data_IF_101183639640
#
_entry.id   IF_101183639640
#
_cell.length_a   1.000
_cell.length_b   1.000
_cell.length_c   1.000
_cell.angle_alpha   90.00
_cell.angle_beta   90.00
_cell.angle_gamma   90.00
#
_symmetry.space_group_name_H-M   'P 1'
#
loop_
_entity.id
_entity.type
_entity.pdbx_description
1 polymer ?
#
# COMPACT_ATOMS: atom_id res chain seq x y z
N UNK A 1 -0.25 -11.70 -10.04
CA UNK A 1 1.25 -11.73 -11.07
C UNK A 1 2.56 -11.79 -10.27
N UNK A 2 2.93 -10.69 -9.00
CA UNK A 2 3.79 -10.54 -7.99
C UNK A 2 3.44 -11.59 -7.06
N UNK A 3 3.34 -12.64 -6.81
CA UNK A 3 2.46 -13.58 -5.74
C UNK A 3 3.08 -15.02 -6.44
N UNK A 4 3.59 -15.01 -7.79
CA UNK A 4 4.09 -16.42 -8.15
C UNK A 4 5.26 -16.64 -8.12
N UNK A 5 5.61 -17.99 -8.35
CA UNK A 5 6.87 -18.47 -7.78
C UNK A 5 8.31 -17.84 -8.56
N UNK A 6 9.16 -17.88 -8.43
CA UNK A 6 10.39 -17.48 -8.76
C UNK A 6 10.69 -18.04 -9.85
N UNK A 7 11.29 -17.43 -10.92
CA UNK A 7 11.77 -16.30 -11.24
C UNK A 7 10.85 -15.54 -12.19
N UNK A 8 9.67 -15.96 -12.31
CA UNK A 8 8.85 -15.34 -13.30
C UNK A 8 8.46 -13.90 -12.68
N UNK A 9 8.20 -13.71 -11.69
CA UNK A 9 7.94 -11.95 -11.51
C UNK A 9 9.51 -11.41 -11.55
N UNK A 10 10.34 -12.10 -10.55
CA UNK A 10 11.39 -10.95 -10.46
C UNK A 10 11.91 -10.94 -12.17
N UNK A 11 12.15 -11.81 -13.00
CA UNK A 11 12.12 -11.62 -14.72
C UNK A 11 11.17 -10.71 -15.47
N UNK A 12 10.06 -10.21 -15.31
CA UNK A 12 9.33 -9.35 -15.51
C UNK A 12 9.45 -8.09 -14.91
N UNK A 13 10.16 -7.83 -13.81
CA UNK A 13 9.83 -6.06 -13.28
C UNK A 13 11.56 -6.03 -13.65
N UNK A 14 12.52 -7.15 -13.50
CA UNK A 14 13.84 -6.53 -14.08
C UNK A 14 13.77 -6.22 -15.46
N UNK A 15 13.36 -7.33 -16.53
CA UNK A 15 13.05 -6.75 -17.68
C UNK A 15 12.91 -5.35 -17.93
N UNK A 16 11.58 -4.67 -17.25
CA UNK A 16 11.51 -3.43 -17.28
C UNK A 16 10.80 -2.64 -16.86
N UNK A 17 11.97 -2.74 -15.61
CA UNK A 17 12.07 -1.74 -14.41
C UNK A 17 10.90 -0.12 -14.60
N UNK A 18 10.90 0.36 -15.61
CA UNK A 18 10.28 1.59 -15.88
C UNK A 18 8.72 0.84 -16.19
N UNK A 19 8.34 0.45 -16.92
CA UNK A 19 6.79 -0.61 -16.77
C UNK A 19 5.91 -0.50 -15.88
N UNK A 20 6.86 -0.50 -14.56
CA UNK A 20 6.17 -0.34 -13.83
C UNK A 20 5.13 1.07 -13.03
N UNK A 21 5.78 2.27 -13.48
CA UNK A 21 5.54 3.14 -13.25
C UNK A 21 4.83 4.27 -14.47
N UNK A 22 4.89 3.45 -15.78
CA UNK A 22 4.47 3.59 -16.88
C UNK A 22 2.93 3.08 -17.28
N UNK A 23 2.79 2.79 -16.05
CA UNK A 23 1.03 2.42 -16.03
C UNK A 23 0.14 3.56 -15.70
N UNK A 24 -1.35 3.58 -16.02
CA UNK A 24 -2.12 4.57 -16.04
C UNK A 24 -2.38 5.03 -14.31
N UNK A 25 -1.98 4.10 -13.35
CA UNK A 25 -1.59 4.02 -11.72
C UNK A 25 -1.04 5.47 -11.70
N UNK A 26 0.14 5.29 -12.22
CA UNK A 26 1.55 6.25 -11.99
C UNK A 26 1.93 7.10 -13.00
N UNK A 27 0.93 7.13 -14.22
CA UNK A 27 1.42 7.96 -15.11
C UNK A 27 1.18 9.83 -14.75
N UNK A 28 2.61 10.36 -14.72
CA UNK A 28 2.60 11.86 -14.38
C UNK A 28 2.65 12.03 -12.55
N UNK A 29 2.39 11.08 -11.65
CA UNK A 29 2.17 11.02 -10.63
C UNK A 29 3.76 11.51 -9.77
N UNK A 30 4.60 12.01 -10.38
CA UNK A 30 6.13 11.98 -10.31
C UNK A 30 6.51 12.44 -10.84
N UNK A 31 7.36 13.39 -10.25
CA UNK A 31 8.84 14.30 -10.93
C UNK A 31 9.95 12.86 -11.06
N UNK A 32 10.63 13.53 -12.90
CA UNK A 32 11.64 12.99 -12.96
C UNK A 32 12.41 12.85 -12.31
N UNK A 33 12.99 12.92 -11.35
CA UNK A 33 13.65 12.89 -10.72
C UNK A 33 13.39 11.82 -9.49
N UNK A 34 12.10 11.32 -9.13
CA UNK A 34 11.28 10.78 -7.90
C UNK A 34 11.32 9.61 -8.60
N UNK A 35 10.66 9.41 -10.10
CA UNK A 35 10.96 8.22 -10.43
C UNK A 35 12.01 7.83 -10.82
N UNK A 36 13.10 8.31 -11.08
CA UNK A 36 14.59 7.63 -11.58
C UNK A 36 14.75 7.06 -10.06
N UNK A 37 14.64 7.30 -8.77
CA UNK A 37 14.89 6.90 -7.61
C UNK A 37 14.38 5.47 -7.48
N UNK A 38 12.72 5.61 -7.94
CA UNK A 38 11.95 4.56 -8.11
C UNK A 38 12.44 3.04 -8.86
N UNK A 39 12.62 3.70 -10.32
CA UNK A 39 13.01 3.23 -11.04
C UNK A 39 14.67 1.91 -10.92
N UNK A 40 15.57 3.22 -9.89
CA UNK A 40 16.89 2.76 -9.85
C UNK A 40 16.34 0.94 -8.52
N UNK A 41 15.60 1.36 -7.62
CA UNK A 41 15.30 0.20 -6.86
C UNK A 41 14.90 -1.07 -7.83
N UNK A 42 14.08 -0.95 -8.90
CA UNK A 42 13.97 -1.79 -9.75
C UNK A 42 15.02 -2.69 -10.70
N UNK A 43 15.91 -1.91 -10.78
CA UNK A 43 17.21 -2.60 -11.49
C UNK A 43 18.27 -3.27 -10.63
N UNK A 44 17.94 -3.12 -9.19
CA UNK A 44 18.91 -4.71 -8.37
C UNK A 44 18.03 -5.37 -8.01
N UNK A 45 18.55 -6.78 -8.07
CA UNK A 45 18.28 -8.21 -8.06
C UNK A 45 17.36 -8.21 -6.80
N UNK A 46 18.51 -7.60 -5.67
CA UNK A 46 17.83 -8.45 -4.45
C UNK A 46 16.95 -7.55 -3.83
N UNK A 47 16.36 -6.32 -4.62
CA UNK A 47 15.26 -5.51 -3.89
C UNK A 47 14.48 -5.69 -4.72
N UNK A 48 13.92 -6.32 -6.03
CA UNK A 48 13.03 -7.05 -6.65
C UNK A 48 12.55 -8.28 -6.16
N UNK A 49 13.39 -8.86 -5.37
CA UNK A 49 13.35 -10.18 -5.06
C UNK A 49 12.54 -10.08 -3.52
N UNK A 50 13.17 -8.87 -3.42
CA UNK A 50 12.30 -8.50 -1.97
C UNK A 50 10.51 -8.09 -1.90
N UNK A 51 10.95 -7.31 -2.63
CA UNK A 51 9.46 -7.17 -3.01
C UNK A 51 8.26 -8.05 -3.29
N UNK A 52 8.69 -9.41 -4.33
CA UNK A 52 8.32 -10.33 -4.96
C UNK A 52 7.97 -11.49 -3.34
N UNK A 53 9.02 -11.20 -2.96
CA UNK A 53 9.02 -12.46 -1.37
C UNK A 53 7.45 -11.64 -0.61
N UNK A 54 7.31 -9.75 -0.63
CA UNK A 54 6.14 -9.49 -0.11
C UNK A 54 4.83 -9.61 -0.43
N UNK A 55 4.77 -10.07 -1.56
CA UNK A 55 3.71 -10.40 -2.17
C UNK A 55 3.05 -11.71 -2.24
N UNK A 56 4.12 -12.90 -1.93
CA UNK A 56 4.13 -13.94 -1.62
C UNK A 56 3.41 -14.43 -0.46
N UNK A 57 4.21 -13.35 0.86
CA UNK A 57 3.64 -13.45 2.10
C UNK A 57 2.51 -13.02 2.24
N UNK A 58 2.06 -11.91 1.48
CA UNK A 58 0.70 -11.33 1.51
C UNK A 58 -0.17 -12.41 1.25
N UNK A 59 -0.16 -13.60 0.16
CA UNK A 59 -0.70 -14.48 -0.43
C UNK A 59 -0.92 -15.96 0.28
N UNK A 60 0.25 -16.02 1.16
CA UNK A 60 0.18 -17.25 2.02
C UNK A 60 0.33 -17.11 3.42
N UNK A 61 1.53 -17.11 4.11
CA UNK A 61 1.63 -16.81 5.48
C UNK A 61 0.96 -15.82 6.21
N UNK A 62 0.46 -14.43 5.68
CA UNK A 62 0.51 -13.44 6.43
C UNK A 62 -1.35 -13.80 6.40
N UNK A 63 -1.87 -14.08 5.83
CA UNK A 63 -3.30 -14.60 5.78
C UNK A 63 -3.69 -15.84 6.63
N UNK A 64 -2.23 -16.48 6.91
CA UNK A 64 -2.76 -17.95 8.13
C UNK A 64 -2.80 -17.05 9.29
N UNK A 65 -1.63 -15.82 9.43
CA UNK A 65 -1.17 -15.23 10.67
C UNK A 65 -2.64 -14.43 11.16
N UNK A 66 -3.25 -13.74 10.07
CA UNK A 66 -4.42 -13.33 9.95
C UNK A 66 -5.43 -13.85 10.54
N UNK A 67 -5.86 -14.81 10.35
CA UNK A 67 -6.54 -15.59 10.25
C UNK A 67 -6.56 -15.98 11.78
N UNK A 68 -5.05 -16.55 12.23
CA UNK A 68 -5.00 -17.12 13.83
C UNK A 68 -5.58 -16.06 14.61
N UNK A 69 -4.99 -14.62 14.49
CA UNK A 69 -5.48 -13.43 14.88
C UNK A 69 -6.46 -13.04 15.23
N UNK A 70 -7.27 -13.68 14.14
CA UNK A 70 -8.93 -13.04 14.42
C UNK A 70 -9.57 -14.45 15.57
N UNK A 71 -8.84 -15.39 15.38
CA UNK A 71 -9.70 -16.54 16.04
C UNK A 71 -9.44 -16.14 17.60
N UNK A 72 -8.29 -15.72 17.84
CA UNK A 72 -8.29 -15.37 18.87
C UNK A 72 -8.67 -13.83 19.39
N UNK A 73 -9.13 -12.82 18.77
CA UNK A 73 -9.58 -11.14 18.45
C UNK A 73 -8.18 -10.60 19.08
N UNK A 74 -7.72 -10.90 18.52
CA UNK A 74 -6.04 -10.24 18.60
C UNK A 74 -6.31 -8.65 18.21
N UNK A 75 -5.99 -7.83 18.53
CA UNK A 75 -6.39 -6.34 17.81
C UNK A 75 -5.00 -5.56 17.87
N UNK A 76 -5.04 -4.57 17.42
CA UNK A 76 -4.31 -3.09 16.95
C UNK A 76 -4.46 -2.60 18.07
N UNK A 77 -3.50 -1.93 19.07
CA UNK A 77 -3.47 -1.02 20.58
C UNK A 77 -3.30 0.02 20.41
N UNK A 78 -2.77 0.24 19.39
CA UNK A 78 -1.84 1.63 19.41
C UNK A 78 -2.85 2.28 18.19
N UNK A 79 -2.42 3.57 18.21
CA UNK A 79 -3.33 4.45 17.52
C UNK A 79 -2.86 4.22 15.94
N UNK A 80 -4.09 4.56 15.76
CA UNK A 80 -4.09 4.16 13.79
C UNK A 80 -4.85 5.30 12.75
N UNK A 81 -3.97 5.57 12.09
CA UNK A 81 -4.58 6.46 10.72
C UNK A 81 -4.12 5.93 9.82
N UNK A 82 -5.62 5.70 9.03
CA UNK A 82 -5.93 5.16 7.34
C UNK A 82 -6.16 6.30 7.03
N UNK A 83 -5.47 6.37 5.59
CA UNK A 83 -5.71 6.90 4.49
C UNK A 83 -5.87 6.10 2.87
N UNK A 84 -6.35 6.52 2.51
CA UNK A 84 -6.69 5.75 1.39
C UNK A 84 -7.06 7.05 -0.18
N UNK A 85 -6.91 6.63 -1.21
CA UNK A 85 -7.33 7.43 -2.70
C UNK A 85 -8.76 7.42 -2.59
N UNK A 86 -9.12 8.36 -2.69
CA UNK A 86 -10.59 8.97 -3.38
C UNK A 86 -11.33 8.04 -3.75
N UNK A 87 -10.30 8.00 -5.17
CA UNK A 87 -11.06 7.56 -6.85
C UNK A 87 -10.61 6.48 -6.76
N UNK A 88 -10.03 5.41 -5.27
CA UNK A 88 -9.27 4.43 -5.46
C UNK A 88 -10.10 3.18 -5.36
N UNK A 89 -9.79 1.52 -5.63
CA UNK A 89 -10.83 0.81 -5.49
C UNK A 89 -11.33 0.74 -4.36
N UNK A 90 -10.26 0.98 -3.42
CA UNK A 90 -10.64 0.97 -1.67
C UNK A 90 -11.92 2.16 -0.71
N UNK A 91 -12.33 2.80 -1.79
CA UNK A 91 -13.06 3.94 -1.32
C UNK A 91 -14.71 2.80 -1.59
N UNK A 92 -14.53 2.05 -3.12
CA UNK A 92 -15.80 1.62 -3.20
C UNK A 92 -15.74 0.09 -3.12
N UNK A 93 -15.10 -0.50 -2.81
CA UNK A 93 -15.03 -2.29 -2.94
C UNK A 93 -15.57 -2.77 -1.52
N UNK A 94 -15.45 -2.08 0.02
CA UNK A 94 -15.66 -2.28 1.06
C UNK A 94 -16.82 -1.36 1.74
N UNK A 95 -17.80 -0.84 1.11
CA UNK A 95 -19.16 0.00 0.84
C UNK A 95 -19.70 0.10 1.86
N UNK A 96 -19.84 -2.15 1.50
CA UNK A 96 -21.67 -2.91 2.60
C UNK A 96 -20.78 -2.83 4.34
N UNK A 97 -19.50 -2.82 4.22
CA UNK A 97 -18.59 -2.93 5.23
C UNK A 97 -17.93 -1.61 6.14
N UNK A 98 -18.81 -0.74 5.86
CA UNK A 98 -17.95 0.91 6.22
C UNK A 98 -17.20 1.50 5.22
N UNK A 99 -16.85 0.83 4.26
CA UNK A 99 -15.50 0.92 3.48
C UNK A 99 -14.52 0.44 3.67
N UNK A 100 -13.52 1.22 3.86
CA UNK A 100 -12.05 0.63 3.54
C UNK A 100 -11.69 0.78 5.34
N UNK A 101 -12.36 2.05 5.62
CA UNK A 101 -12.31 2.18 7.29
C UNK A 101 -12.57 1.49 8.35
N UNK A 102 -13.85 1.09 7.95
CA UNK A 102 -14.79 -0.39 8.42
C UNK A 102 -13.81 -1.77 8.69
N UNK A 103 -13.22 -1.55 7.79
CA UNK A 103 -12.75 -3.21 7.73
C UNK A 103 -11.14 -3.05 8.81
N UNK A 104 -10.91 -1.55 8.73
CA UNK A 104 -9.70 -1.91 9.75
C UNK A 104 -9.75 -1.45 11.28
N UNK A 105 -11.47 -1.13 11.26
CA UNK A 105 -11.84 -1.03 12.57
C UNK A 105 -11.98 -2.21 13.06
N UNK A 106 -12.19 -3.31 12.39
CA UNK A 106 -12.11 -4.97 12.51
C UNK A 106 -11.02 -5.57 13.24
N UNK A 107 -9.89 -4.43 13.14
CA UNK A 107 -8.38 -4.75 13.97
C UNK A 107 -8.07 -4.05 14.97
N UNK A 108 -8.59 -2.47 14.65
CA UNK A 108 -7.96 -1.11 15.31
C UNK A 108 -9.24 -1.05 15.89
N UNK A 109 -9.94 -0.47 17.11
CA UNK A 109 -11.14 -0.09 17.25
C UNK A 109 -11.31 1.30 16.52
N UNK A 110 -10.61 1.86 17.31
CA UNK A 110 -10.31 3.27 17.67
C UNK A 110 -9.54 3.59 15.80
N UNK A 111 -9.30 2.71 14.92
CA UNK A 111 -8.78 3.74 13.91
C UNK A 111 -9.46 5.30 13.53
N UNK A 112 -9.09 5.74 12.96
CA UNK A 112 -9.81 6.93 12.16
C UNK A 112 -8.80 7.29 10.39
N UNK A 113 -9.46 8.00 9.88
CA UNK A 113 -8.97 7.78 8.75
C UNK A 113 -9.60 8.98 7.58
N UNK A 114 -9.40 8.89 6.47
CA UNK A 114 -9.95 9.35 5.53
C UNK A 114 -10.06 9.14 4.31
N UNK A 115 -10.37 9.40 2.70
CA UNK A 115 -10.09 9.54 1.62
C UNK A 115 -9.14 10.84 1.49
N UNK A 116 -8.57 10.80 0.63
CA UNK A 116 -7.30 11.35 -0.11
C UNK A 116 -7.62 11.62 -1.65
N UNK A 117 -7.44 13.24 -1.55
CA UNK A 117 -7.45 13.40 -3.03
C UNK A 117 -6.23 13.25 -3.87
N UNK A 118 -6.48 12.35 -5.03
CA UNK A 118 -5.23 12.02 -6.01
C UNK A 118 -5.96 10.65 -6.04
N UNK A 119 -4.80 9.87 -7.08
CA UNK A 119 -4.93 8.22 -7.43
C UNK A 119 -4.34 6.96 -6.43
N UNK A 120 -3.42 6.28 -6.76
CA UNK A 120 -3.02 5.19 -6.46
C UNK A 120 -1.54 5.74 -5.64
N UNK A 121 -0.70 6.87 -6.14
CA UNK A 121 0.35 7.60 -5.40
C UNK A 121 -0.28 9.03 -5.01
N UNK A 122 -1.50 8.75 -3.82
CA UNK A 122 -1.57 9.92 -3.67
C UNK A 122 -0.67 10.62 -2.36
N UNK A 123 0.33 10.15 -1.67
CA UNK A 123 1.16 10.21 -1.00
C UNK A 123 2.27 11.18 -1.90
N UNK A 124 2.76 11.22 -3.09
CA UNK A 124 3.25 11.67 -4.20
C UNK A 124 2.36 12.88 -4.93
N UNK A 125 0.68 12.49 -5.22
CA UNK A 125 0.16 13.79 -6.13
C UNK A 125 -0.25 14.60 -4.88
N UNK A 126 -0.40 14.45 -3.74
CA UNK A 126 -1.03 15.36 -2.72
C UNK A 126 -0.07 15.07 -1.28
N UNK A 127 1.22 15.58 -1.60
CA UNK A 127 2.29 15.48 -0.66
C UNK A 127 1.92 15.97 0.62
N UNK A 128 1.82 18.01 0.27
CA UNK A 128 1.53 18.76 1.44
C UNK A 128 0.44 18.10 2.43
N UNK A 129 -0.66 17.93 2.22
CA UNK A 129 -1.87 17.51 2.54
C UNK A 129 -1.45 16.45 3.50
N UNK A 130 -1.12 15.33 3.02
CA UNK A 130 -0.37 14.19 3.61
C UNK A 130 0.38 14.51 4.37
N UNK A 131 1.40 15.05 4.34
CA UNK A 131 2.45 14.95 5.28
C UNK A 131 1.69 16.41 6.77
N UNK A 132 0.86 17.18 6.63
CA UNK A 132 -0.04 17.81 7.28
C UNK A 132 -1.07 16.58 8.00
N UNK A 133 -1.40 15.50 8.02
CA UNK A 133 -2.12 14.52 8.08
C UNK A 133 -1.58 14.26 8.94
N UNK A 134 -0.28 12.91 8.72
CA UNK A 134 0.39 12.35 9.23
C UNK A 134 1.40 13.36 10.26
N UNK A 135 1.92 14.71 10.06
CA UNK A 135 2.12 15.04 11.45
C UNK A 135 1.08 15.10 12.42
N UNK A 136 0.13 15.79 12.42
CA UNK A 136 -0.75 15.92 13.20
C UNK A 136 -1.19 14.73 13.98
N UNK A 137 -1.21 13.68 12.98
CA UNK A 137 -1.29 12.07 14.08
C UNK A 137 -0.41 11.84 15.12
N UNK A 138 0.74 12.23 14.29
CA UNK A 138 1.89 11.78 15.23
C UNK A 138 1.94 12.79 16.63
N UNK A 139 1.66 14.39 16.47
CA UNK A 139 1.63 14.83 17.25
C UNK A 139 0.59 14.78 18.36
N UNK A 140 -0.28 13.81 18.70
CA UNK A 140 -1.24 13.42 18.97
C UNK A 140 -1.57 12.37 19.56
N UNK A 141 -0.68 11.12 19.38
CA UNK A 141 -0.50 9.99 19.18
C UNK A 141 0.37 9.49 20.63
#
# INVERSE_FOLDING_TARGET
MLSQKAPLPESYLLGAPRAVFDNPFGHGSFSAEILEEYVSNYRDPARVHGICEEYRAAATIDVEHDRADKEVSKRIECPMLHLWAEAGPLDTFYAKDGGSLGIWRQWAPDAHGRAMKGGHFFPEENAEDTAVLVKQFLDHS
#
